data_IF_906788712439
#
_entry.id   IF_906788712439
#
_cell.length_a   1.000
_cell.length_b   1.000
_cell.length_c   1.000
_cell.angle_alpha   90.00
_cell.angle_beta   90.00
_cell.angle_gamma   90.00
#
_symmetry.space_group_name_H-M   'P 1'
#
loop_
_entity.id
_entity.type
_entity.pdbx_description
1 polymer ?
#
# COMPACT_ATOMS: atom_id res chain seq x y z
N UNK A 1 8.99 -22.87 -11.84
CA UNK A 1 9.03 -22.10 -11.03
C UNK A 1 8.07 -21.24 -10.81
N UNK A 2 7.31 -21.37 -9.62
CA UNK A 2 5.88 -20.90 -9.03
C UNK A 2 5.87 -19.55 -8.79
N UNK A 3 5.74 -18.29 -9.33
CA UNK A 3 5.48 -16.75 -9.01
C UNK A 3 4.64 -16.53 -8.23
N UNK A 4 5.39 -16.55 -6.62
CA UNK A 4 4.68 -16.63 -5.70
C UNK A 4 4.49 -15.01 -6.10
N UNK A 5 2.71 -14.69 -6.01
CA UNK A 5 2.54 -13.41 -5.94
C UNK A 5 2.72 -12.65 -4.94
N UNK A 6 4.15 -12.01 -4.31
CA UNK A 6 4.21 -11.47 -3.22
C UNK A 6 3.05 -10.05 -3.56
N UNK A 7 1.93 -10.52 -2.58
CA UNK A 7 1.20 -9.02 -2.31
C UNK A 7 2.28 -7.92 -1.43
N UNK A 8 2.85 -7.20 -2.27
CA UNK A 8 3.52 -6.44 -0.64
C UNK A 8 2.18 -5.45 -0.27
N UNK A 9 2.29 -5.41 0.81
CA UNK A 9 1.50 -4.50 1.88
C UNK A 9 2.21 -3.21 2.09
N UNK A 10 1.74 -2.35 2.30
CA UNK A 10 2.06 -0.95 2.46
C UNK A 10 1.29 -0.39 3.45
N UNK A 11 2.03 0.62 3.97
CA UNK A 11 0.67 1.28 5.14
C UNK A 11 1.03 3.02 4.25
N UNK A 12 -0.19 3.61 4.87
CA UNK A 12 -0.33 4.82 4.22
C UNK A 12 -1.84 5.38 5.02
N UNK A 13 -1.34 6.87 5.02
CA UNK A 13 -2.52 7.65 5.15
C UNK A 13 -3.96 7.79 4.21
N UNK A 14 -4.63 7.47 4.29
CA UNK A 14 -5.91 7.26 3.28
C UNK A 14 -6.32 8.44 3.46
N UNK A 15 -7.45 9.08 1.87
CA UNK A 15 -8.10 10.28 2.02
C UNK A 15 -9.13 10.02 2.56
N UNK A 16 -9.55 10.67 3.81
CA UNK A 16 -11.11 10.53 4.48
C UNK A 16 -11.23 9.50 5.58
N UNK A 17 -9.85 8.82 5.99
CA UNK A 17 -9.78 7.84 7.28
C UNK A 17 -8.79 8.25 8.17
N UNK A 18 -8.90 8.38 9.61
CA UNK A 18 -8.23 8.83 10.73
C UNK A 18 -7.25 7.53 10.66
N UNK A 19 -5.68 8.06 10.58
CA UNK A 19 -4.77 7.30 10.76
C UNK A 19 -3.70 6.74 9.63
N UNK A 20 -2.82 5.92 9.94
CA UNK A 20 -2.00 4.81 9.40
C UNK A 20 -2.79 3.40 8.89
N UNK A 21 -3.12 3.20 7.64
CA UNK A 21 -3.98 2.04 7.47
C UNK A 21 -3.25 1.09 7.11
N UNK A 22 -2.62 0.07 6.98
CA UNK A 22 -2.51 -1.22 5.86
C UNK A 22 -3.05 -1.02 4.78
N UNK A 23 -2.65 -0.93 3.50
CA UNK A 23 -2.73 -1.02 2.05
C UNK A 23 -2.19 -2.57 1.16
N UNK A 24 -2.65 -2.63 0.04
CA UNK A 24 -2.26 -3.04 -0.75
C UNK A 24 -2.46 -1.98 -2.11
N UNK A 25 -1.49 -1.75 -3.01
CA UNK A 25 -1.06 -0.47 -3.38
C UNK A 25 -1.68 -1.50 -5.02
N UNK A 26 -3.15 -1.01 -6.03
CA UNK A 26 -3.67 -1.20 -6.50
C UNK A 26 -2.82 -0.50 -7.58
N UNK A 27 -2.79 0.52 -7.63
CA UNK A 27 -2.46 1.63 -9.17
C UNK A 27 -2.13 2.83 -8.53
N UNK A 28 -0.58 3.44 -9.26
CA UNK A 28 -0.18 4.47 -8.68
C UNK A 28 -0.12 5.42 -10.00
N UNK A 29 -0.61 6.80 -9.37
CA UNK A 29 -0.56 7.72 -10.31
C UNK A 29 0.49 9.35 -10.06
N UNK A 30 0.98 9.80 -10.48
CA UNK A 30 1.97 11.14 -9.96
C UNK A 30 1.92 11.37 -9.07
N UNK A 31 0.70 12.12 -8.23
CA UNK A 31 0.75 12.48 -6.78
C UNK A 31 -0.60 11.73 -5.90
N UNK A 32 -0.96 10.76 -6.41
CA UNK A 32 -2.27 9.93 -5.81
C UNK A 32 -1.83 8.34 -6.06
N UNK A 33 -2.50 7.20 -5.24
CA UNK A 33 -2.52 6.00 -5.67
C UNK A 33 -3.72 5.51 -5.17
N UNK A 34 -4.42 4.45 -6.00
CA UNK A 34 -5.56 4.03 -5.63
C UNK A 34 -5.14 2.79 -5.00
N UNK A 35 -5.78 2.28 -3.97
CA UNK A 35 -5.33 1.60 -2.65
C UNK A 35 -6.57 0.62 -1.83
N UNK A 36 -5.86 -0.53 -1.89
CA UNK A 36 -7.15 -1.34 -1.06
C UNK A 36 -6.83 -1.46 0.50
N UNK A 37 -7.43 -0.86 1.56
CA UNK A 37 -7.33 -1.10 2.50
C UNK A 37 -7.82 -2.10 3.34
N UNK A 38 -6.46 -2.78 3.97
CA UNK A 38 -6.89 -4.13 4.74
C UNK A 38 -7.73 -3.81 5.84
N UNK A 39 -8.11 -2.74 6.42
CA UNK A 39 -8.68 -2.83 8.05
C UNK A 39 -10.10 -2.83 7.10
N UNK A 40 -10.63 -2.52 6.22
CA UNK A 40 -12.00 -1.96 5.46
C UNK A 40 -12.45 -2.77 4.39
N UNK A 41 -11.53 -3.51 3.93
CA UNK A 41 -11.80 -4.29 2.41
C UNK A 41 -12.26 -3.11 1.35
N UNK A 42 -11.98 -2.10 1.26
CA UNK A 42 -12.49 -1.31 0.47
C UNK A 42 -11.28 -0.54 -0.31
N UNK A 43 -11.67 -0.06 -1.83
CA UNK A 43 -10.76 0.59 -2.72
C UNK A 43 -10.63 2.23 -2.08
N UNK A 44 -10.01 2.75 -1.51
CA UNK A 44 -9.35 4.19 -1.44
C UNK A 44 -8.29 4.89 -1.79
N UNK A 45 -8.37 5.96 -1.62
CA UNK A 45 -7.01 6.49 -2.61
C UNK A 45 -6.25 7.10 -1.40
N UNK A 46 -4.98 7.46 -1.35
CA UNK A 46 -3.79 8.01 -1.08
C UNK A 46 -2.95 8.92 -1.55
N UNK A 47 -2.14 9.65 -0.91
CA UNK A 47 -1.40 10.70 -1.81
C UNK A 47 -0.16 9.58 -1.91
N UNK A 48 0.66 9.91 -2.97
CA UNK A 48 1.56 8.89 -3.27
C UNK A 48 2.75 9.23 -2.05
N UNK A 49 3.35 10.57 -1.45
CA UNK A 49 3.68 10.73 -0.46
C UNK A 49 3.49 10.50 1.06
N UNK A 50 2.24 9.63 1.22
CA UNK A 50 1.72 8.89 2.31
C UNK A 50 2.17 7.72 2.26
N UNK A 51 2.44 6.88 1.26
CA UNK A 51 2.56 5.47 1.35
C UNK A 51 4.00 5.18 1.95
N UNK A 52 3.93 4.46 2.64
CA UNK A 52 5.32 3.89 3.16
C UNK A 52 5.42 2.46 3.30
N UNK A 53 6.63 2.43 2.44
CA UNK A 53 6.94 0.88 1.86
C UNK A 53 7.17 0.44 3.08
N UNK A 54 6.64 -1.07 3.53
CA UNK A 54 6.69 -1.70 4.40
C UNK A 54 8.02 -2.61 3.97
N UNK A 55 9.47 -2.32 3.88
CA UNK A 55 11.03 -2.83 3.37
C UNK A 55 10.15 -3.85 4.43
N UNK A 56 10.25 -5.35 4.08
CA UNK A 56 10.11 -6.61 4.28
C UNK A 56 12.10 -6.78 4.08
N UNK A 57 12.43 -6.82 5.39
CA UNK A 57 14.47 -6.53 5.29
C UNK A 57 14.76 -6.82 4.04
N UNK A 58 15.75 -6.25 4.20
CA UNK A 58 17.06 -6.12 2.62
C UNK A 58 17.55 -7.98 2.97
N UNK A 59 17.04 -8.21 2.00
CA UNK A 59 17.49 -9.98 1.33
C UNK A 59 18.73 -9.09 0.75
N UNK A 60 19.91 -9.10 1.67
CA UNK A 60 21.13 -9.05 1.14
C UNK A 60 21.50 -10.70 1.47
N UNK A 61 21.37 -11.47 0.61
CA UNK A 61 22.42 -11.95 0.16
C UNK A 61 22.49 -12.80 -1.25
#
# INVERSE_FOLDING_TARGET
>A
MTKTNITQTYQAKIIGLEGIHDIILVKEYQNVAIVECLDTNELAVAKRCDIISCDTEELKE
#
